data_IF_892293550922
#
_entry.id   IF_892293550922
#
_cell.length_a   1.000
_cell.length_b   1.000
_cell.length_c   1.000
_cell.angle_alpha   90.00
_cell.angle_beta   90.00
_cell.angle_gamma   90.00
#
_symmetry.space_group_name_H-M   'P 1'
#
loop_
_entity.id
_entity.type
_entity.pdbx_description
1 polymer ?
#
# COMPACT_ATOMS: atom_id res chain seq x y z
N UNK A 1 43.54 -1.31 8.19
CA UNK A 1 43.01 -1.07 9.39
C UNK A 1 41.45 -1.81 9.12
N UNK A 2 41.40 -3.06 10.46
CA UNK A 2 40.13 -3.00 10.52
C UNK A 2 39.37 -2.43 11.54
N UNK A 3 38.17 -1.97 10.85
CA UNK A 3 36.96 -1.20 11.25
C UNK A 3 35.95 -1.66 12.31
N UNK A 4 36.14 -1.68 13.53
CA UNK A 4 35.18 -2.56 14.59
C UNK A 4 33.67 -1.90 13.85
N UNK A 5 33.06 -3.48 13.70
CA UNK A 5 31.61 -3.67 13.90
C UNK A 5 31.48 -3.87 14.82
N UNK A 6 30.38 -3.07 16.06
CA UNK A 6 30.05 -3.21 17.12
C UNK A 6 29.04 -4.61 17.12
N UNK A 7 28.99 -5.48 17.96
CA UNK A 7 28.80 -6.68 18.15
C UNK A 7 27.29 -6.74 18.88
N UNK A 8 26.75 -5.50 18.62
CA UNK A 8 25.55 -5.10 19.25
C UNK A 8 23.71 -5.25 19.16
N UNK A 9 23.81 -5.08 17.57
CA UNK A 9 22.85 -5.34 16.90
C UNK A 9 21.97 -6.73 16.11
N UNK A 10 21.32 -7.14 15.81
CA UNK A 10 20.39 -8.35 15.35
C UNK A 10 19.40 -7.44 14.10
N UNK A 11 19.81 -8.02 12.96
CA UNK A 11 18.70 -8.64 11.84
C UNK A 11 17.60 -8.91 12.36
N UNK A 12 16.59 -8.66 12.32
CA UNK A 12 15.42 -9.54 12.42
C UNK A 12 14.59 -9.99 11.18
N UNK A 13 15.63 -9.88 9.88
CA UNK A 13 14.36 -10.29 8.97
C UNK A 13 13.25 -9.42 8.53
N UNK A 14 13.00 -8.61 9.15
CA UNK A 14 12.03 -7.46 8.49
C UNK A 14 12.52 -6.43 8.10
N UNK A 15 12.05 -5.97 6.83
CA UNK A 15 12.89 -4.28 6.51
C UNK A 15 11.89 -3.20 6.71
N UNK A 16 12.37 -2.56 7.12
CA UNK A 16 11.57 -1.02 7.25
C UNK A 16 11.47 -0.06 6.26
N UNK A 17 10.59 0.59 6.06
CA UNK A 17 10.15 1.65 4.66
C UNK A 17 9.97 3.30 5.09
N UNK A 18 10.53 4.18 4.53
CA UNK A 18 10.70 5.20 4.99
C UNK A 18 10.16 6.17 4.01
N UNK A 19 9.85 7.68 4.28
CA UNK A 19 9.89 8.76 3.22
C UNK A 19 10.96 9.44 2.73
N UNK A 20 11.40 9.88 1.02
CA UNK A 20 12.17 10.63 0.78
C UNK A 20 11.75 11.60 -0.31
N UNK A 21 12.11 12.77 -0.35
CA UNK A 21 12.01 13.34 -1.51
C UNK A 21 12.78 12.79 -2.58
N UNK A 22 12.12 12.64 -3.86
CA UNK A 22 12.68 12.17 -4.92
C UNK A 22 12.31 12.58 -6.48
N UNK A 23 13.29 13.14 -7.26
CA UNK A 23 12.54 13.89 -8.52
C UNK A 23 12.36 12.93 -9.25
N UNK A 24 11.02 13.56 -10.24
CA UNK A 24 10.21 12.94 -10.54
C UNK A 24 10.47 11.63 -11.73
N UNK A 25 11.73 11.84 -12.33
CA UNK A 25 11.84 10.59 -13.13
C UNK A 25 12.81 9.71 -12.67
N UNK A 26 12.88 9.71 -11.32
CA UNK A 26 13.34 8.37 -10.12
C UNK A 26 12.22 7.75 -10.17
N UNK A 27 10.97 8.39 -10.04
CA UNK A 27 9.84 7.80 -9.70
C UNK A 27 8.50 7.34 -10.64
N UNK A 28 9.46 7.31 -12.07
CA UNK A 28 9.04 6.75 -13.13
C UNK A 28 8.70 5.22 -13.39
N UNK A 29 7.92 4.91 -14.03
CA UNK A 29 8.01 3.53 -14.63
C UNK A 29 8.96 1.95 -14.96
N UNK A 30 10.04 2.95 -15.79
CA UNK A 30 11.04 2.37 -15.72
C UNK A 30 12.12 2.31 -14.68
N UNK A 31 11.83 2.61 -13.60
CA UNK A 31 12.98 2.83 -12.26
C UNK A 31 12.36 1.69 -11.84
N UNK A 32 11.16 1.03 -11.76
CA UNK A 32 10.54 0.25 -10.68
C UNK A 32 10.41 0.68 -9.79
N UNK A 33 10.11 1.71 -9.11
CA UNK A 33 9.83 2.15 -7.84
C UNK A 33 9.41 1.76 -7.24
N UNK A 34 9.54 1.41 -5.40
CA UNK A 34 8.74 1.80 -4.53
C UNK A 34 8.32 3.16 -4.16
N UNK A 35 7.15 3.76 -3.67
CA UNK A 35 6.94 5.06 -3.65
C UNK A 35 5.31 5.19 -3.17
N UNK A 36 5.23 6.29 -2.67
CA UNK A 36 4.13 6.89 -2.01
C UNK A 36 3.27 7.85 -2.50
N UNK A 37 1.90 7.69 -2.75
CA UNK A 37 1.34 8.77 -3.57
C UNK A 37 1.23 9.23 -5.21
N UNK A 38 1.37 10.52 -5.50
CA UNK A 38 1.06 10.96 -7.02
C UNK A 38 0.58 9.77 -7.91
N UNK A 39 1.61 9.43 -9.13
CA UNK A 39 0.43 8.36 -9.90
C UNK A 39 1.33 7.16 -9.99
N UNK A 40 0.37 6.04 -10.14
CA UNK A 40 1.11 4.71 -10.30
C UNK A 40 1.57 4.60 -11.56
N UNK A 41 3.43 3.63 -10.84
CA UNK A 41 4.28 3.90 -11.91
C UNK A 41 3.45 1.91 -12.34
N UNK A 42 3.03 2.37 -13.43
CA UNK A 42 2.35 1.22 -14.01
C UNK A 42 4.08 0.20 -14.95
N UNK A 43 3.33 -1.50 -14.10
CA UNK A 43 4.66 -2.30 -14.38
C UNK A 43 4.41 -3.28 -15.90
N UNK A 44 2.76 -3.40 -15.99
CA UNK A 44 2.52 -3.80 -17.40
C UNK A 44 2.09 -3.02 -17.84
N UNK A 45 2.61 -2.29 -18.96
CA UNK A 45 1.38 -1.54 -20.05
C UNK A 45 0.18 -1.37 -20.38
N UNK A 46 0.20 -2.89 -20.51
CA UNK A 46 -1.31 -3.42 -20.93
C UNK A 46 -2.10 -3.96 -19.61
N UNK A 47 -3.26 -4.35 -19.90
CA UNK A 47 -4.68 -4.79 -19.12
C UNK A 47 -4.06 -4.21 -17.63
N UNK A 48 -4.40 -2.82 -17.50
CA UNK A 48 -4.24 -1.68 -16.24
C UNK A 48 -5.34 -2.28 -15.68
N UNK A 49 -5.93 -2.64 -14.54
CA UNK A 49 -7.15 -2.21 -13.54
C UNK A 49 -8.37 -1.39 -14.15
N UNK A 50 -9.06 -1.94 -14.29
CA UNK A 50 -10.39 -1.32 -15.00
C UNK A 50 -11.21 0.14 -13.91
N UNK A 51 -11.74 0.86 -14.40
CA UNK A 51 -12.44 1.95 -13.85
C UNK A 51 -13.08 0.72 -12.57
N UNK A 52 -13.74 -0.16 -12.54
CA UNK A 52 -15.43 -0.74 -11.98
C UNK A 52 -14.19 -1.65 -10.91
N UNK A 53 -12.77 -1.67 -11.37
CA UNK A 53 -12.20 -2.97 -10.43
C UNK A 53 -11.63 -1.92 -9.15
N UNK A 54 -11.25 -0.46 -9.59
CA UNK A 54 -10.88 0.36 -8.59
C UNK A 54 -12.08 1.25 -8.12
N UNK A 55 -13.42 1.11 -8.28
CA UNK A 55 -14.43 1.75 -7.67
C UNK A 55 -14.35 1.19 -5.88
N UNK A 56 -14.67 1.87 -5.16
CA UNK A 56 -15.00 1.74 -4.00
C UNK A 56 -15.95 0.84 -3.37
N UNK A 57 -15.97 -0.49 -2.84
CA UNK A 57 -17.34 -1.30 -2.85
C UNK A 57 -18.68 -0.70 -1.90
N UNK A 58 -18.31 0.63 -0.97
CA UNK A 58 -19.07 1.28 -0.02
C UNK A 58 -19.96 1.98 -0.72
N UNK A 59 -19.01 2.61 -1.49
CA UNK A 59 -19.58 3.97 -1.95
C UNK A 59 -19.44 4.83 -3.81
N UNK A 60 -18.70 3.38 -4.30
CA UNK A 60 -19.11 3.24 -6.00
C UNK A 60 -17.86 4.33 -6.49
N UNK A 61 -17.23 5.29 -5.68
CA UNK A 61 -16.15 6.51 -6.33
C UNK A 61 -15.25 5.83 -6.34
N UNK A 62 -14.09 6.11 -7.58
CA UNK A 62 -12.92 6.02 -7.99
C UNK A 62 -12.20 5.74 -6.62
N UNK A 63 -11.04 4.96 -6.45
CA UNK A 63 -10.30 4.70 -5.27
C UNK A 63 -8.93 5.38 -5.94
N UNK A 64 -8.15 6.33 -5.33
CA UNK A 64 -7.50 7.08 -5.33
C UNK A 64 -5.86 6.01 -4.82
N UNK A 65 -4.91 6.44 -5.72
CA UNK A 65 -3.27 5.28 -5.76
C UNK A 65 -2.56 6.37 -4.53
N UNK A 66 -2.31 4.82 -3.65
CA UNK A 66 -2.13 5.37 -1.92
C UNK A 66 -0.52 5.13 -2.18
N UNK A 67 -0.23 3.46 -2.41
CA UNK A 67 1.43 3.28 -2.68
C UNK A 67 1.66 2.14 -3.37
N UNK A 68 2.81 1.80 -3.97
CA UNK A 68 3.06 0.78 -4.32
C UNK A 68 4.46 0.22 -3.95
N UNK A 69 5.07 -0.79 -3.64
CA UNK A 69 6.33 -1.61 -3.28
C UNK A 69 6.65 -2.67 -4.39
N UNK A 70 7.71 -2.70 -4.97
CA UNK A 70 8.56 -3.30 -5.59
C UNK A 70 9.41 -4.52 -4.81
N UNK A 71 8.54 -5.58 -5.05
CA UNK A 71 8.65 -7.08 -4.28
C UNK A 71 8.91 -8.00 -5.15
N UNK A 72 10.55 -8.29 -5.58
CA UNK A 72 10.81 -9.29 -6.58
C UNK A 72 10.62 -10.38 -6.13
N UNK A 73 10.35 -11.86 -6.32
CA UNK A 73 10.40 -12.93 -5.50
C UNK A 73 12.40 -13.92 -6.31
N UNK A 74 13.05 -13.76 -4.68
CA UNK A 74 14.31 -14.96 -5.67
C UNK A 74 13.96 -15.99 -6.39
N UNK A 75 14.96 -16.41 -7.47
CA UNK A 75 14.50 -17.95 -8.09
C UNK A 75 13.61 -17.92 -8.80
N UNK A 76 12.54 -17.00 -8.62
CA UNK A 76 11.42 -16.98 -9.30
C UNK A 76 10.88 -16.40 -10.37
N UNK A 77 11.33 -16.73 -11.78
CA UNK A 77 11.97 -15.83 -12.96
C UNK A 77 10.74 -14.82 -13.59
N UNK A 78 9.21 -15.90 -13.42
CA UNK A 78 8.15 -14.94 -13.53
C UNK A 78 7.72 -13.60 -12.85
N UNK A 79 8.34 -13.21 -11.32
CA UNK A 79 8.56 -12.23 -10.79
C UNK A 79 9.76 -11.71 -10.34
N UNK A 80 10.72 -11.77 -11.55
CA UNK A 80 11.84 -10.90 -11.77
C UNK A 80 11.91 -9.15 -11.20
N UNK A 81 10.45 -8.81 -12.32
CA UNK A 81 9.94 -7.38 -11.84
C UNK A 81 8.34 -7.87 -10.95
N UNK A 82 8.17 -7.49 -10.03
CA UNK A 82 6.92 -7.92 -9.16
C UNK A 82 6.47 -6.54 -8.37
N UNK A 83 5.56 -6.14 -8.91
CA UNK A 83 5.11 -4.53 -8.08
C UNK A 83 3.70 -4.95 -7.52
N UNK A 84 3.32 -4.82 -6.24
CA UNK A 84 2.49 -4.77 -5.72
C UNK A 84 1.65 -2.96 -5.53
N UNK A 85 0.35 -2.92 -5.56
CA UNK A 85 -0.37 -1.51 -5.84
C UNK A 85 -0.87 -1.50 -4.56
N UNK A 86 -1.66 -0.13 -4.54
CA UNK A 86 -2.18 -0.39 -3.07
C UNK A 86 -3.35 1.08 -3.32
N UNK A 87 -4.46 1.30 -3.53
CA UNK A 87 -5.50 2.09 -3.77
C UNK A 87 -6.32 2.42 -2.51
N UNK A 88 -6.94 3.18 -2.30
CA UNK A 88 -7.59 3.64 -1.17
C UNK A 88 -8.84 4.96 -1.92
N UNK A 89 -10.28 4.70 -1.16
CA UNK A 89 -10.85 6.18 -0.96
C UNK A 89 -11.35 7.15 -0.26
N UNK A 90 -10.91 8.39 -0.50
CA UNK A 90 -10.83 9.18 -0.12
C UNK A 90 -12.37 9.75 0.36
N UNK A 91 -13.50 9.12 0.40
CA UNK A 91 -14.74 9.47 1.29
C UNK A 91 -14.92 8.97 2.79
N UNK A 92 -14.71 9.77 3.93
CA UNK A 92 -14.41 9.43 5.35
C UNK A 92 -15.38 8.23 5.96
N UNK A 93 -16.63 8.80 5.28
CA UNK A 93 -17.58 7.40 5.47
C UNK A 93 -17.71 5.86 4.67
N UNK A 94 -16.77 6.01 4.55
CA UNK A 94 -16.26 4.61 4.05
C UNK A 94 -15.04 4.02 5.02
N UNK A 95 -14.63 4.91 5.93
CA UNK A 95 -13.25 4.41 6.60
C UNK A 95 -14.13 3.74 8.17
N UNK A 96 -15.16 2.79 8.22
CA UNK A 96 -15.42 2.01 9.36
C UNK A 96 -14.64 1.27 9.96
N UNK A 97 -14.73 0.74 11.12
CA UNK A 97 -13.93 0.39 11.62
C UNK A 97 -13.94 -1.39 11.00
N UNK A 98 -12.20 -1.76 11.50
CA UNK A 98 -12.21 -3.05 10.71
C UNK A 98 -12.77 -3.75 9.81
N UNK A 99 -12.90 -2.58 8.27
CA UNK A 99 -13.83 -3.16 7.27
C UNK A 99 -12.74 -2.54 6.12
N UNK A 100 -11.89 -3.71 5.55
CA UNK A 100 -11.16 -3.28 4.08
C UNK A 100 -11.92 -2.92 2.75
N UNK A 101 -13.07 -2.87 2.81
CA UNK A 101 -13.93 -3.11 1.12
C UNK A 101 -13.82 -1.03 0.86
N UNK A 102 -12.97 -0.56 1.35
CA UNK A 102 -12.87 1.11 0.79
C UNK A 102 -11.29 0.80 -0.04
N UNK A 103 -10.52 -0.40 0.26
CA UNK A 103 -9.19 -0.29 -0.41
C UNK A 103 -9.23 -1.39 -1.25
N UNK A 104 -8.11 -1.11 -2.44
CA UNK A 104 -8.27 -2.02 -3.60
C UNK A 104 -6.34 -2.54 -3.54
N UNK A 105 -6.27 -3.76 -4.13
CA UNK A 105 -4.94 -4.17 -4.22
C UNK A 105 -4.75 -5.01 -4.93
N UNK A 106 -3.49 -4.84 -5.81
CA UNK A 106 -3.17 -5.78 -7.24
C UNK A 106 -1.62 -6.03 -7.23
N UNK A 107 -1.13 -7.10 -7.42
CA UNK A 107 -0.27 -7.46 -8.05
C UNK A 107 0.09 -7.33 -9.57
N UNK A 108 0.92 -7.06 -10.13
CA UNK A 108 1.67 -7.05 -11.28
C UNK A 108 3.24 -7.49 -11.73
N UNK A 109 3.04 -8.65 -12.27
CA UNK A 109 4.52 -9.15 -12.53
C UNK A 109 5.19 -9.76 -13.78
N UNK A 110 6.21 -9.62 -13.86
CA UNK A 110 6.97 -9.78 -15.30
C UNK A 110 8.53 -10.15 -14.87
N UNK A 111 8.46 -11.24 -16.06
CA UNK A 111 9.93 -11.84 -16.50
C UNK A 111 10.88 -10.75 -16.60
N UNK A 112 12.40 -10.74 -16.47
CA UNK A 112 13.31 -10.21 -17.08
C UNK A 112 13.16 -9.83 -18.22
N UNK A 113 12.87 -10.39 -19.06
CA UNK A 113 13.04 -10.25 -20.61
C UNK A 113 11.43 -10.29 -21.21
N UNK A 114 10.87 -9.19 -20.83
CA UNK A 114 9.79 -8.43 -21.33
C UNK A 114 9.64 -7.73 -22.36
N UNK A 115 8.66 -7.45 -22.91
CA UNK A 115 7.94 -6.56 -23.78
C UNK A 115 8.05 -4.84 -23.34
N UNK A 116 8.54 -4.72 -22.45
CA UNK A 116 7.71 -3.59 -22.04
C UNK A 116 9.23 -2.49 -21.42
N UNK A 117 10.23 -3.31 -21.00
CA UNK A 117 11.20 -2.56 -20.64
C UNK A 117 12.69 -3.30 -21.05
N UNK A 118 14.04 -2.76 -21.31
CA UNK A 118 15.17 -3.51 -21.73
C UNK A 118 15.64 -4.55 -20.58
N UNK A 119 16.29 -5.32 -21.63
CA UNK A 119 17.34 -6.27 -20.62
C UNK A 119 18.15 -5.70 -19.81
N UNK A 120 18.72 -4.67 -20.15
CA UNK A 120 19.61 -4.08 -18.89
C UNK A 120 19.03 -3.05 -17.97
N UNK A 121 19.67 -2.55 -17.33
CA UNK A 121 19.10 -1.28 -16.12
C UNK A 121 18.98 0.14 -17.26
N UNK A 122 18.22 1.14 -17.19
CA UNK A 122 18.32 2.18 -17.03
C UNK A 122 19.95 2.81 -16.81
N UNK A 123 20.38 3.87 -17.16
CA UNK A 123 20.81 4.87 -16.51
C UNK A 123 20.85 5.24 -15.03
N UNK A 124 21.46 6.21 -13.92
CA UNK A 124 21.49 6.43 -12.58
C UNK A 124 21.44 7.88 -13.29
N UNK A 125 21.63 8.47 -14.35
CA UNK A 125 21.19 9.62 -14.61
C UNK A 125 19.81 10.15 -15.28
N UNK A 126 19.65 11.61 -15.04
CA UNK A 126 18.19 12.11 -15.47
C UNK A 126 18.24 11.93 -17.05
N UNK A 127 17.27 11.27 -17.68
CA UNK A 127 16.87 11.05 -18.96
C UNK A 127 17.74 12.55 -19.69
N UNK A 128 18.21 12.19 -20.56
CA UNK A 128 18.15 13.54 -21.21
C UNK A 128 16.81 13.74 -22.13
N UNK A 129 16.51 15.08 -22.24
CA UNK A 129 14.95 15.81 -22.01
C UNK A 129 14.70 15.13 -23.51
N UNK A 130 13.78 14.19 -23.37
CA UNK A 130 13.11 13.19 -24.61
C UNK A 130 11.68 13.15 -24.71
N UNK A 131 10.58 13.84 -24.32
CA UNK A 131 9.53 13.43 -23.52
C UNK A 131 8.36 12.27 -24.32
N UNK A 132 8.20 11.24 -23.77
CA UNK A 132 7.40 10.21 -23.75
C UNK A 132 6.61 10.89 -23.27
N UNK A 133 4.91 11.09 -23.83
CA UNK A 133 4.07 11.81 -23.12
C UNK A 133 3.65 10.68 -21.99
N UNK A 134 3.77 11.16 -20.95
CA UNK A 134 3.54 10.37 -19.94
C UNK A 134 2.19 9.72 -19.67
N UNK A 135 0.70 10.49 -20.04
CA UNK A 135 -0.61 10.32 -20.31
C UNK A 135 -0.65 8.75 -21.39
N UNK A 136 0.21 8.61 -22.10
CA UNK A 136 0.25 7.46 -23.16
C UNK A 136 1.42 6.40 -22.90
N UNK A 137 1.06 4.69 -22.43
CA UNK A 137 2.16 4.38 -22.16
C UNK A 137 2.62 3.70 -23.43
N UNK A 138 3.77 3.19 -23.93
CA UNK A 138 4.54 2.86 -24.91
C UNK A 138 3.80 1.34 -25.26
N UNK A 139 2.40 0.74 -25.10
CA UNK A 139 1.42 -0.05 -25.37
C UNK A 139 0.65 0.93 -26.27
N UNK A 140 0.67 1.81 -26.21
CA UNK A 140 -0.56 2.49 -26.92
C UNK A 140 -1.76 3.25 -25.59
N UNK A 141 -1.71 2.64 -24.14
CA UNK A 141 -2.26 2.49 -23.60
C UNK A 141 -2.60 4.02 -22.77
N UNK A 142 -4.06 4.99 -23.16
CA UNK A 142 -3.62 6.18 -22.77
C UNK A 142 -4.45 6.26 -21.38
N UNK A 143 -3.86 7.14 -20.29
CA UNK A 143 -3.89 7.22 -19.01
C UNK A 143 -5.05 8.52 -18.71
N UNK A 144 -5.63 8.53 -17.58
CA UNK A 144 -6.30 9.64 -16.73
C UNK A 144 -5.34 10.47 -16.58
N UNK A 145 -5.12 11.70 -17.48
CA UNK A 145 -5.26 13.01 -16.64
C UNK A 145 -5.03 13.33 -15.59
N UNK A 146 -5.86 12.96 -14.82
CA UNK A 146 -6.24 13.41 -13.01
C UNK A 146 -5.20 12.53 -12.26
N UNK A 147 -5.46 11.28 -12.63
CA UNK A 147 -5.28 10.18 -11.71
C UNK A 147 -4.36 8.57 -12.55
N UNK A 148 -3.77 8.86 -13.44
CA UNK A 148 -3.02 8.22 -13.95
C UNK A 148 -3.24 6.47 -14.32
N UNK A 149 -4.28 5.82 -13.95
CA UNK A 149 -5.43 5.10 -14.40
C UNK A 149 -5.93 4.98 -15.45
N UNK A 150 -6.43 3.74 -16.20
CA UNK A 150 -6.18 3.67 -17.56
C UNK A 150 -7.77 4.70 -18.00
N UNK A 151 -7.09 5.53 -19.01
CA UNK A 151 -8.69 6.49 -19.77
C UNK A 151 -8.57 6.23 -21.12
N UNK A 152 -10.35 6.04 -21.09
CA UNK A 152 -11.46 5.60 -21.80
C UNK A 152 -12.18 6.48 -22.44
N UNK A 153 -12.42 7.56 -21.63
CA UNK A 153 -13.20 9.00 -22.34
C UNK A 153 -12.22 10.12 -22.47
N UNK A 154 -12.42 10.39 -23.80
CA UNK A 154 -11.68 11.42 -24.31
C UNK A 154 -12.22 12.51 -23.93
N UNK A 155 -11.88 13.62 -23.55
CA UNK A 155 -12.30 15.12 -23.96
C UNK A 155 -13.20 15.54 -24.92
N UNK A 156 -14.58 15.46 -25.21
CA UNK A 156 -15.34 15.56 -26.73
C UNK A 156 -15.23 17.23 -26.66
N UNK A 157 -14.44 18.10 -26.43
CA UNK A 157 -14.26 19.50 -26.97
C UNK A 157 -12.69 19.39 -28.00
N UNK A 158 -11.92 19.04 -27.31
CA UNK A 158 -10.13 18.90 -27.76
C UNK A 158 -9.61 17.58 -27.92
N UNK A 159 -10.16 16.61 -27.71
CA UNK A 159 -9.99 15.00 -27.75
C UNK A 159 -8.33 14.58 -27.37
N UNK A 160 -7.73 15.54 -26.97
CA UNK A 160 -5.99 15.65 -26.49
C UNK A 160 -5.68 15.12 -25.23
N UNK A 161 -7.24 14.85 -24.11
CA UNK A 161 -6.83 14.54 -23.46
C UNK A 161 -7.96 13.23 -22.59
N UNK A 162 -7.76 12.11 -21.86
CA UNK A 162 -8.46 11.15 -21.63
C UNK A 162 -8.95 11.45 -20.31
N UNK A 163 -9.50 10.36 -19.37
CA UNK A 163 -10.10 10.41 -17.97
C UNK A 163 -10.93 8.79 -18.17
N UNK A 164 -10.47 8.13 -16.89
CA UNK A 164 -11.15 6.77 -16.42
C UNK A 164 -13.07 6.93 -16.19
N UNK A 165 -13.44 8.08 -15.39
CA UNK A 165 -14.41 8.34 -15.08
C UNK A 165 -15.20 9.88 -15.62
N UNK A 166 -16.04 10.39 -15.45
CA UNK A 166 -16.95 11.44 -15.26
C UNK A 166 -16.92 12.03 -13.94
N UNK A 167 -16.28 11.67 -12.91
CA UNK A 167 -16.14 12.38 -12.10
C UNK A 167 -14.90 13.16 -11.90
N UNK A 168 -13.54 12.33 -12.92
CA UNK A 168 -12.21 12.68 -12.97
C UNK A 168 -12.49 13.72 -13.76
N UNK A 169 -13.23 13.39 -14.63
CA UNK A 169 -13.20 14.90 -15.89
C UNK A 169 -13.79 16.06 -15.05
N UNK A 170 -14.98 16.01 -14.48
CA UNK A 170 -15.40 17.45 -13.74
C UNK A 170 -15.00 17.81 -12.82
N UNK A 171 -13.70 17.35 -11.97
CA UNK A 171 -12.55 17.91 -11.17
C UNK A 171 -11.94 18.51 -11.81
N UNK A 172 -10.69 17.85 -13.11
CA UNK A 172 -10.06 18.56 -13.70
C UNK A 172 -10.61 19.83 -14.49
N UNK A 173 -11.69 19.63 -15.04
CA UNK A 173 -12.58 20.84 -16.04
C UNK A 173 -12.49 21.89 -14.76
N UNK A 174 -13.10 21.63 -13.63
CA UNK A 174 -12.90 22.97 -12.66
C UNK A 174 -11.53 23.16 -12.22
N UNK A 175 -10.76 22.00 -11.87
CA UNK A 175 -9.23 22.99 -11.64
C UNK A 175 -8.35 23.26 -12.80
N UNK A 176 -8.36 22.98 -13.60
CA UNK A 176 -7.49 23.60 -15.08
C UNK A 176 -7.88 23.24 -16.40
N UNK A 177 -8.61 22.10 -16.21
CA UNK A 177 -8.58 21.75 -18.02
C UNK A 177 -9.69 22.39 -19.05
N UNK A 178 -10.30 23.05 -18.31
CA UNK A 178 -11.89 23.89 -18.42
C UNK A 178 -10.86 25.33 -19.39
N UNK A 179 -9.85 25.96 -18.74
CA UNK A 179 -8.61 27.03 -19.48
C UNK A 179 -8.33 26.31 -20.22
N UNK A 180 -7.21 25.33 -20.66
CA UNK A 180 -6.30 24.73 -21.26
C UNK A 180 -7.23 23.76 -22.67
N UNK A 181 -8.35 23.37 -22.84
CA UNK A 181 -9.29 23.02 -23.48
C UNK A 181 -9.54 24.23 -24.50
N UNK A 182 -9.43 25.81 -24.03
CA UNK A 182 -9.61 27.01 -24.77
C UNK A 182 -8.36 27.60 -25.58
N UNK A 183 -7.14 26.70 -25.23
CA UNK A 183 -6.07 27.78 -25.57
C UNK A 183 -4.98 26.71 -26.16
N UNK A 184 -4.96 27.06 -27.32
CA UNK A 184 -4.23 25.58 -28.38
C UNK A 184 -2.75 25.89 -27.56
N UNK A 185 -2.34 26.68 -26.80
CA UNK A 185 -0.69 26.95 -25.54
C UNK A 185 -0.53 26.04 -24.94
N UNK A 186 0.17 24.87 -24.55
CA UNK A 186 0.16 23.45 -23.63
C UNK A 186 1.21 24.26 -22.22
N UNK A 187 0.23 25.15 -21.40
CA UNK A 187 0.75 25.67 -20.82
C UNK A 187 0.90 25.27 -19.29
N UNK A 188 2.04 24.65 -18.90
CA UNK A 188 2.16 24.02 -17.64
C UNK A 188 1.30 24.63 -16.48
N UNK A 189 -0.19 24.83 -16.38
CA UNK A 189 -0.57 25.85 -15.10
C UNK A 189 0.20 24.62 -13.95
N UNK A 190 0.84 25.06 -12.71
CA UNK A 190 1.57 24.31 -11.52
C UNK A 190 0.01 24.41 -10.49
N UNK A 191 -1.17 23.71 -11.17
CA UNK A 191 -2.44 23.44 -10.56
C UNK A 191 -2.29 22.20 -9.63
N UNK A 192 -2.20 22.54 -8.03
CA UNK A 192 -1.41 21.43 -7.28
C UNK A 192 -3.19 20.27 -7.15
N UNK A 193 -3.31 18.96 -7.70
CA UNK A 193 -4.09 17.94 -8.16
C UNK A 193 -3.98 17.43 -6.62
N UNK A 194 -5.55 18.34 -6.35
CA UNK A 194 -5.59 17.86 -4.82
C UNK A 194 -6.43 16.18 -4.31
N UNK A 195 -6.87 15.64 -5.76
CA UNK A 195 -7.02 14.11 -5.47
C UNK A 195 -6.04 13.41 -5.15
N UNK A 196 -5.01 13.51 -5.56
CA UNK A 196 -3.94 12.85 -5.44
C UNK A 196 -3.43 13.04 -3.71
N UNK A 197 -3.06 11.88 -3.54
CA UNK A 197 -1.82 12.30 -2.50
C UNK A 197 -0.33 12.74 -2.68
N UNK A 198 0.39 13.57 -1.56
CA UNK A 198 1.81 14.03 -1.63
C UNK A 198 2.63 12.56 -2.48
N UNK A 199 3.11 13.19 -3.58
CA UNK A 199 4.24 11.91 -3.72
C UNK A 199 6.00 11.84 -3.32
N UNK A 200 5.84 10.54 -2.78
CA UNK A 200 7.37 10.58 -1.81
C UNK A 200 7.90 9.69 -2.86
N UNK A 201 9.13 9.18 -2.53
CA UNK A 201 10.10 7.58 -2.91
C UNK A 201 9.63 6.94 -1.19
N UNK A 202 9.81 5.28 -1.45
CA UNK A 202 9.24 4.31 -0.29
C UNK A 202 10.92 4.28 0.13
N UNK A 203 11.81 4.51 0.42
CA UNK A 203 13.44 3.67 0.62
C UNK A 203 12.96 3.14 1.90
N UNK A 204 13.84 1.82 1.63
CA UNK A 204 13.84 0.70 2.24
C UNK A 204 15.56 0.22 3.36
N UNK A 205 14.96 -0.06 4.57
CA UNK A 205 16.56 -0.52 5.52
C UNK A 205 16.04 -1.73 6.46
N UNK A 206 17.20 -2.43 6.47
CA UNK A 206 16.57 -3.53 7.53
C UNK A 206 16.39 -2.82 9.25
N UNK A 207 15.59 -4.24 9.73
CA UNK A 207 15.35 -3.60 10.83
C UNK A 207 16.32 -4.09 11.84
N UNK A 208 17.01 -3.32 12.19
CA UNK A 208 18.16 -3.81 13.05
C UNK A 208 17.39 -3.40 14.70
N UNK A 209 17.20 -4.76 15.52
CA UNK A 209 17.56 -4.67 17.01
C UNK A 209 18.46 -4.95 17.48
N UNK A 210 18.62 -4.08 19.60
CA UNK A 210 19.77 -4.18 20.27
C UNK A 210 19.91 -5.76 20.35
N UNK A 211 20.65 -6.37 21.01
CA UNK A 211 20.74 -7.93 21.13
C UNK A 211 20.60 -7.43 23.06
N UNK A 212 19.06 -7.83 23.41
CA UNK A 212 18.95 -8.02 24.89
C UNK A 212 18.98 -9.66 25.32
N UNK A 213 20.10 -10.31 25.38
CA UNK A 213 19.42 -11.71 26.28
C UNK A 213 18.69 -12.29 26.70
N UNK A 214 17.82 -11.47 27.39
CA UNK A 214 16.68 -11.48 28.23
C UNK A 214 15.15 -11.45 27.31
N UNK A 215 15.12 -12.19 26.33
CA UNK A 215 14.37 -12.46 25.50
C UNK A 215 13.87 -14.54 25.74
N UNK A 216 12.96 -14.97 26.34
CA UNK A 216 12.86 -16.01 26.10
C UNK A 216 11.79 -16.36 24.74
N UNK A 217 12.11 -17.91 23.84
CA UNK A 217 11.42 -18.45 22.83
C UNK A 217 10.11 -18.37 23.48
N UNK A 218 8.71 -18.09 22.55
CA UNK A 218 7.95 -18.08 22.57
C UNK A 218 7.30 -19.63 22.67
N UNK A 219 6.74 -20.17 23.85
CA UNK A 219 6.44 -21.31 24.45
C UNK A 219 5.38 -21.62 25.77
N UNK A 220 4.28 -21.35 25.13
CA UNK A 220 3.27 -21.94 26.33
C UNK A 220 1.75 -21.62 25.55
N UNK A 221 1.00 -22.81 24.78
CA UNK A 221 0.55 -24.24 25.28
C UNK A 221 0.14 -23.52 27.14
N UNK A 222 -1.22 -22.65 26.95
CA UNK A 222 -2.19 -22.61 27.64
C UNK A 222 -2.64 -24.18 28.22
N UNK A 223 -2.51 -24.67 29.82
CA UNK A 223 -3.06 -25.58 30.04
C UNK A 223 -4.74 -25.34 30.62
N UNK A 224 -5.43 -26.51 30.16
CA UNK A 224 -6.46 -26.53 30.77
C UNK A 224 -6.74 -26.41 32.32
N UNK A 225 -7.87 -25.50 32.38
CA UNK A 225 -8.29 -25.31 34.20
C UNK A 225 -9.73 -25.20 34.18
N UNK A 226 -10.17 -26.43 34.82
CA UNK A 226 -11.57 -26.62 35.34
C UNK A 226 -11.98 -26.21 36.47
N UNK A 227 -13.25 -25.43 36.70
CA UNK A 227 -13.90 -25.24 37.24
C UNK A 227 -15.15 -24.92 37.20
N UNK A 228 -15.80 -24.84 38.15
CA UNK A 228 -17.37 -25.13 37.68
C UNK A 228 -18.18 -23.83 38.54
N UNK A 229 -19.72 -23.83 37.81
CA UNK A 229 -21.09 -22.98 38.66
C UNK A 229 -20.68 -21.38 38.88
N UNK A 230 -21.87 -20.78 37.99
CA UNK A 230 -22.32 -19.54 38.93
C UNK A 230 -21.33 -18.55 39.16
N UNK A 231 -21.36 -17.32 38.30
CA UNK A 231 -22.50 -16.65 37.68
C UNK A 231 -22.02 -15.64 36.02
N UNK A 232 -23.32 -15.70 35.37
CA UNK A 232 -22.46 -15.09 33.85
C UNK A 232 -22.33 -13.52 34.11
N UNK A 233 -22.79 -13.05 35.10
CA UNK A 233 -22.20 -11.17 35.20
C UNK A 233 -20.88 -11.00 35.42
N UNK A 234 -20.66 -12.29 36.11
CA UNK A 234 -19.34 -11.89 36.73
C UNK A 234 -18.69 -12.64 35.77
N UNK A 235 -18.69 -14.08 34.96
CA UNK A 235 -17.77 -14.19 33.72
C UNK A 235 -17.22 -13.33 32.96
N UNK A 236 -18.75 -12.32 32.41
CA UNK A 236 -18.68 -11.39 31.29
C UNK A 236 -17.61 -10.64 32.07
N UNK A 237 -17.62 -9.73 32.57
CA UNK A 237 -16.54 -8.96 33.56
C UNK A 237 -15.33 -9.17 33.62
N UNK A 238 -15.47 -10.56 33.77
CA UNK A 238 -14.06 -10.88 34.17
C UNK A 238 -13.25 -11.35 32.44
N UNK A 239 -13.91 -11.69 31.79
CA UNK A 239 -13.90 -11.42 30.26
C UNK A 239 -13.22 -10.47 29.36
N UNK A 240 -13.71 -9.27 29.89
CA UNK A 240 -13.52 -8.17 29.65
C UNK A 240 -12.63 -7.40 30.12
N UNK A 241 -11.98 -7.67 31.39
CA UNK A 241 -11.15 -7.52 32.20
C UNK A 241 -10.07 -7.78 31.53
N UNK A 242 -9.58 -9.09 30.92
CA UNK A 242 -8.96 -10.29 30.10
C UNK A 242 -8.89 -9.99 28.49
N UNK A 243 -9.49 -8.69 28.28
CA UNK A 243 -9.96 -8.43 26.98
C UNK A 243 -8.99 -7.73 27.01
N UNK A 244 -8.99 -6.34 27.92
CA UNK A 244 -8.47 -4.95 27.48
C UNK A 244 -7.46 -5.15 28.01
N UNK A 245 -6.66 -5.80 29.41
CA UNK A 245 -5.38 -6.19 29.18
C UNK A 245 -4.73 -6.53 28.42
N UNK A 246 -5.12 -7.57 27.64
CA UNK A 246 -4.75 -7.95 26.13
C UNK A 246 -4.21 -7.10 25.11
N UNK A 247 -5.59 -6.47 25.10
CA UNK A 247 -5.43 -5.44 23.91
C UNK A 247 -4.12 -4.43 24.72
N UNK A 248 -3.81 -3.38 25.98
CA UNK A 248 -3.00 -2.81 26.01
C UNK A 248 -1.85 -3.73 26.09
N UNK A 249 -1.71 -4.90 26.56
CA UNK A 249 -0.66 -5.56 25.85
C UNK A 249 0.11 -5.93 24.53
N UNK A 250 -1.43 -5.82 23.49
CA UNK A 250 -0.72 -5.89 22.24
C UNK A 250 0.09 -4.51 21.77
N UNK A 251 -1.08 -3.25 22.14
CA UNK A 251 -0.72 -2.03 22.07
C UNK A 251 0.74 -1.35 22.32
N UNK A 252 1.03 -2.00 23.66
CA UNK A 252 2.43 -2.13 24.56
C UNK A 252 3.62 -2.48 23.32
N UNK A 253 3.14 -3.80 23.04
CA UNK A 253 4.26 -4.24 22.04
C UNK A 253 4.56 -3.81 20.91
N UNK A 254 3.41 -3.28 20.40
CA UNK A 254 3.52 -2.79 19.18
C UNK A 254 4.36 -1.29 19.33
N UNK A 255 4.30 -0.37 20.27
CA UNK A 255 4.70 1.03 20.78
C UNK A 255 5.95 0.37 21.08
N UNK A 256 6.76 -0.34 21.45
CA UNK A 256 7.83 -1.15 21.77
C UNK A 256 8.61 -1.09 20.83
N UNK A 257 8.06 -2.02 20.00
CA UNK A 257 8.72 -2.36 18.38
C UNK A 257 9.24 -0.86 17.65
N UNK A 258 7.91 0.04 17.57
CA UNK A 258 7.95 1.00 16.83
C UNK A 258 8.99 2.11 17.58
N UNK A 259 9.55 1.83 18.74
CA UNK A 259 10.04 3.06 19.83
C UNK A 259 11.77 3.37 18.93
N UNK A 260 12.03 2.40 18.65
CA UNK A 260 13.26 2.80 17.71
C UNK A 260 13.18 3.63 16.73
N UNK A 261 12.33 3.14 15.89
CA UNK A 261 12.34 3.52 14.71
C UNK A 261 11.08 4.29 14.28
N UNK A 262 10.30 5.75 14.84
CA UNK A 262 9.08 5.98 15.02
C UNK A 262 8.35 6.56 13.74
N UNK A 263 9.40 6.60 12.59
CA UNK A 263 8.73 7.09 11.56
C UNK A 263 8.53 6.44 10.68
N UNK A 264 8.91 5.11 10.66
CA UNK A 264 8.75 3.97 9.76
C UNK A 264 6.82 3.91 9.26
N UNK A 265 6.93 4.23 7.92
CA UNK A 265 5.53 4.13 7.12
C UNK A 265 5.06 2.34 6.61
N UNK A 266 6.09 1.74 6.79
CA UNK A 266 5.86 0.12 6.26
C UNK A 266 6.96 -0.67 6.73
N UNK A 267 6.33 -1.87 6.94
CA UNK A 267 6.99 -3.05 7.61
C UNK A 267 7.16 -3.86 6.42
N UNK A 268 8.40 -4.51 5.61
CA UNK A 268 8.29 -5.80 4.68
C UNK A 268 9.07 -7.12 5.61
N UNK A 269 8.18 -7.90 5.40
CA UNK A 269 8.41 -9.19 6.05
C UNK A 269 7.83 -10.34 5.17
N UNK A 270 7.89 -10.79 3.92
CA UNK A 270 7.03 -12.04 3.54
C UNK A 270 7.62 -13.21 4.22
N UNK A 271 6.06 -13.55 4.40
CA UNK A 271 5.88 -15.08 4.91
C UNK A 271 6.67 -15.21 6.77
N UNK A 272 6.63 -13.60 7.10
CA UNK A 272 6.67 -13.26 8.57
C UNK A 272 5.23 -13.13 9.54
N UNK A 273 6.00 -11.89 10.54
CA UNK A 273 4.51 -11.98 11.53
C UNK A 273 4.21 -10.16 11.64
N UNK A 274 3.08 -10.02 11.78
CA UNK A 274 2.86 -8.52 11.17
C UNK A 274 2.96 -8.08 12.98
N UNK A 275 2.85 -7.02 12.51
CA UNK A 275 2.76 -6.36 14.24
C UNK A 275 1.79 -5.58 14.51
N UNK A 276 0.53 -6.23 14.73
CA UNK A 276 -0.99 -5.50 15.22
C UNK A 276 -0.85 -4.65 16.57
N UNK A 277 -1.72 -3.54 15.58
CA UNK A 277 -1.89 -2.66 17.23
C UNK A 277 -2.72 -3.14 18.24
N UNK A 278 -3.65 -4.09 18.40
CA UNK A 278 -4.46 -4.70 18.90
C UNK A 278 -4.48 -6.38 18.89
N UNK A 279 -5.16 -6.46 19.91
CA UNK A 279 -5.71 -7.94 20.15
C UNK A 279 -7.07 -8.28 19.26
N UNK A 280 -8.04 -7.02 18.92
CA UNK A 280 -9.29 -7.37 18.39
C UNK A 280 -8.65 -8.04 17.19
N UNK A 281 -9.48 -8.45 16.16
CA UNK A 281 -9.54 -8.10 14.28
C UNK A 281 -7.86 -9.16 14.28
N UNK A 282 -7.52 -9.99 14.69
CA UNK A 282 -6.38 -10.69 14.30
C UNK A 282 -7.38 -11.69 12.97
N UNK A 283 -6.40 -11.97 11.59
CA UNK A 283 -7.09 -12.74 10.85
C UNK A 283 -6.64 -13.80 11.19
N UNK A 284 -7.64 -15.13 10.89
CA UNK A 284 -7.15 -16.29 11.02
C UNK A 284 -6.73 -16.90 9.12
N UNK A 285 -6.64 -18.00 9.24
CA UNK A 285 -6.21 -18.75 7.88
C UNK A 285 -7.23 -18.86 7.14
N UNK A 286 -8.52 -18.63 7.64
CA UNK A 286 -9.63 -19.07 7.06
C UNK A 286 -10.46 -17.09 6.27
N UNK A 287 -9.99 -16.26 7.09
CA UNK A 287 -10.87 -15.12 7.00
C UNK A 287 -10.15 -14.26 5.70
N UNK A 288 -8.61 -15.21 5.34
CA UNK A 288 -7.97 -14.10 4.36
C UNK A 288 -8.17 -15.49 2.92
N UNK A 289 -9.02 -14.91 1.59
CA UNK A 289 -9.64 -15.50 0.27
C UNK A 289 -8.83 -15.60 0.34
N UNK A 290 -8.79 -17.51 -0.71
CA UNK A 290 -8.00 -17.55 -1.77
C UNK A 290 -7.93 -16.78 -3.08
N UNK A 291 -6.48 -16.54 -3.31
CA UNK A 291 -6.15 -16.54 -4.52
C UNK A 291 -7.28 -16.88 -6.35
N UNK A 292 -7.26 -16.43 -7.10
CA UNK A 292 -8.05 -16.96 -8.06
C UNK A 292 -7.61 -18.17 -8.58
N UNK A 293 -6.26 -18.66 -8.52
CA UNK A 293 -5.55 -19.73 -9.07
C UNK A 293 -5.90 -20.60 -7.97
N UNK A 294 -6.78 -20.50 -7.12
CA UNK A 294 -6.89 -21.21 -6.24
C UNK A 294 -5.80 -21.55 -4.65
N UNK A 295 -4.92 -20.79 -5.21
CA UNK A 295 -3.28 -21.26 -3.72
C UNK A 295 -4.26 -20.27 -2.65
N UNK A 296 -3.82 -20.55 -1.77
CA UNK A 296 -3.87 -19.96 -0.23
C UNK A 296 -2.82 -18.23 -0.51
N UNK A 297 -3.55 -17.54 0.03
CA UNK A 297 -2.25 -16.13 0.39
C UNK A 297 -1.78 -16.00 1.79
N UNK A 298 -0.90 -15.54 1.37
CA UNK A 298 0.12 -15.22 2.57
C UNK A 298 0.60 -14.05 2.87
N UNK A 299 0.82 -13.84 3.96
CA UNK A 299 1.67 -12.48 4.39
C UNK A 299 2.78 -11.81 3.77
N UNK A 300 2.63 -10.17 3.61
CA UNK A 300 3.99 -10.08 2.31
C UNK A 300 4.39 -8.59 3.06
N UNK A 301 3.64 -7.56 3.45
CA UNK A 301 4.03 -6.58 3.96
C UNK A 301 2.92 -5.95 4.55
N UNK A 302 3.40 -5.14 6.11
CA UNK A 302 1.77 -4.09 6.78
C UNK A 302 2.46 -2.73 6.29
N UNK A 303 1.60 -1.65 6.07
CA UNK A 303 1.58 -0.20 6.43
C UNK A 303 1.33 0.03 6.99
N UNK A 304 2.17 0.55 7.97
CA UNK A 304 1.68 1.65 9.60
C UNK A 304 0.79 2.78 9.32
N UNK A 305 0.59 2.88 10.53
CA UNK A 305 -0.28 4.55 10.58
C UNK A 305 0.44 5.69 10.70
N UNK A 306 2.14 5.68 10.87
CA UNK A 306 2.54 6.78 10.59
C UNK A 306 2.60 7.67 9.38
N UNK A 307 1.97 6.36 7.82
CA UNK A 307 1.71 6.70 6.73
C UNK A 307 1.08 8.21 7.12
N UNK A 308 -0.31 8.21 7.50
CA UNK A 308 -1.00 8.72 7.62
C UNK A 308 -0.78 10.47 7.46
N UNK A 309 0.08 10.84 8.51
CA UNK A 309 0.42 11.84 8.51
C UNK A 309 1.18 12.62 7.45
N UNK A 310 1.79 12.02 6.17
CA UNK A 310 2.26 12.44 4.93
C UNK A 310 1.26 12.61 3.69
N UNK A 311 0.22 12.27 4.12
CA UNK A 311 -0.79 12.24 2.99
C UNK A 311 -1.29 13.50 2.85
N UNK A 312 -1.45 14.96 3.91
CA UNK A 312 -1.75 15.57 3.77
C UNK A 312 -3.55 15.76 4.04
N UNK A 313 -4.32 15.19 4.77
CA UNK A 313 -5.81 14.78 4.42
C UNK A 313 -6.34 15.56 5.84
N UNK A 314 -6.04 16.44 6.23
CA UNK A 314 -6.19 16.89 7.54
C UNK A 314 -7.21 18.20 7.67
N UNK A 315 -8.03 17.84 7.09
CA UNK A 315 -9.43 18.77 6.60
C UNK A 315 -10.04 17.95 7.72
N UNK A 316 -11.06 18.46 8.16
CA UNK A 316 -12.31 17.84 8.83
C UNK A 316 -13.75 17.04 8.22
N UNK A 317 -13.29 17.35 6.84
CA UNK A 317 -14.50 16.59 5.92
C UNK A 317 -13.58 15.49 5.51
N UNK A 318 -12.93 14.97 5.82
CA UNK A 318 -11.36 14.31 4.88
C UNK A 318 -10.68 13.08 6.32
N UNK A 319 -11.10 12.75 7.22
CA UNK A 319 -10.81 11.66 8.06
C UNK A 319 -10.71 10.61 7.60
N UNK A 320 -9.01 9.83 6.70
CA UNK A 320 -8.70 8.80 6.62
C UNK A 320 -8.20 8.05 7.49
N UNK A 321 -8.13 6.90 8.10
CA UNK A 321 -7.71 6.15 9.20
C UNK A 321 -7.65 4.92 9.18
N UNK A 322 -6.90 4.50 9.51
CA UNK A 322 -6.01 2.87 10.44
C UNK A 322 -5.03 2.74 10.97
N UNK A 323 -5.01 1.64 11.87
CA UNK A 323 -3.99 1.07 13.09
C UNK A 323 -3.35 0.62 11.86
N UNK A 324 -3.49 -0.37 11.47
CA UNK A 324 -2.16 -1.08 10.99
C UNK A 324 -3.04 -1.76 9.17
N UNK A 325 -2.48 -1.94 8.51
CA UNK A 325 -3.27 -2.57 6.71
C UNK A 325 -2.13 -3.67 6.73
N UNK A 326 -2.28 -4.91 6.76
CA UNK A 326 -1.31 -5.91 6.31
C UNK A 326 -1.85 -6.58 4.89
N UNK A 327 -1.01 -6.46 3.71
CA UNK A 327 -1.27 -7.12 2.57
C UNK A 327 -1.03 -8.35 2.38
N UNK A 328 -1.88 -9.34 1.57
CA UNK A 328 -1.54 -10.63 1.28
C UNK A 328 -1.69 -11.37 0.00
N UNK A 329 -0.94 -11.66 -0.24
CA UNK A 329 -0.70 -12.55 -2.00
C UNK A 329 -0.71 -13.35 -2.01
N UNK A 330 -0.95 -14.20 -3.09
CA UNK A 330 -0.55 -15.24 -3.70
C UNK A 330 0.59 -15.69 -3.40
N UNK A 331 0.48 -17.49 -2.21
CA UNK A 331 2.12 -18.04 -1.80
C UNK A 331 2.72 -18.12 -3.36
N UNK A 332 2.18 -18.42 -4.45
CA UNK A 332 2.71 -19.27 -5.82
C UNK A 332 3.40 -18.38 -6.24
N UNK A 333 2.93 -17.04 -5.96
CA UNK A 333 2.74 -16.17 -7.11
C UNK A 333 2.39 -16.31 -8.38
N UNK A 334 1.30 -17.01 -8.28
CA UNK A 334 0.67 -17.14 -9.53
C UNK A 334 0.52 -16.49 -10.69
N UNK A 335 0.96 -17.31 -11.89
CA UNK A 335 0.61 -16.54 -13.30
C UNK A 335 -0.09 -16.03 -13.79
N UNK A 336 -0.40 -14.56 -14.15
CA UNK A 336 -1.50 -14.18 -14.85
C UNK A 336 -1.35 -13.45 -16.43
N UNK A 337 -0.42 -13.88 -16.65
CA UNK A 337 0.07 -12.72 -17.69
C UNK A 337 0.42 -11.25 -17.30
N UNK A 338 0.00 -10.59 -18.54
CA UNK A 338 0.50 -9.59 -18.39
C UNK A 338 -0.32 -8.93 -17.70
N UNK A 339 -1.26 -9.27 -16.51
CA UNK A 339 -2.67 -8.79 -16.03
C UNK A 339 -2.51 -8.28 -14.34
N UNK A 340 -3.13 -7.60 -14.09
CA UNK A 340 -3.52 -7.27 -12.78
C UNK A 340 -3.59 -7.99 -12.13
N UNK A 341 -3.15 -8.85 -10.95
CA UNK A 341 -3.98 -10.10 -10.09
C UNK A 341 -4.32 -9.06 -8.75
N UNK A 342 -5.90 -9.26 -8.45
CA UNK A 342 -6.33 -8.95 -7.51
C UNK A 342 -5.65 -9.48 -6.32
N UNK A 343 -5.46 -8.14 -4.93
CA UNK A 343 -4.96 -9.34 -3.76
C UNK A 343 -5.64 -8.98 -2.78
N UNK A 344 -5.14 -9.72 -1.58
CA UNK A 344 -5.86 -9.18 -0.51
C UNK A 344 -5.51 -8.13 0.52
N UNK A 345 -6.29 -7.24 1.31
CA UNK A 345 -5.97 -6.47 2.57
C UNK A 345 -6.81 -6.70 3.67
N UNK A 346 -5.77 -6.75 4.68
CA UNK A 346 -6.74 -6.54 6.07
C UNK A 346 -6.32 -5.37 6.22
N UNK A 347 -7.86 -4.53 7.48
CA UNK A 347 -7.63 -3.61 7.98
C UNK A 347 -7.73 -3.48 9.84
N UNK A 348 -6.71 -3.37 10.21
CA UNK A 348 -6.78 -3.34 12.05
C UNK A 348 -6.63 -1.73 12.46
N UNK A 349 -8.11 -1.32 13.40
CA UNK A 349 -8.18 -0.06 13.69
C UNK A 349 -7.64 -0.01 15.08
N UNK A 350 -7.13 1.25 15.61
CA UNK A 350 -7.15 0.63 16.92
C UNK A 350 -8.77 1.19 17.91
N UNK A 351 -7.95 0.79 18.84
CA UNK A 351 -9.59 -0.08 19.84
C UNK A 351 -9.66 1.38 19.72
N UNK A 352 -11.52 1.62 20.61
CA UNK A 352 -12.07 2.64 20.96
C UNK A 352 -11.09 3.17 22.03
N UNK A 353 -10.91 2.60 22.89
CA UNK A 353 -10.27 3.24 24.00
C UNK A 353 -8.82 3.88 24.26
N UNK A 354 -8.07 3.87 23.32
CA UNK A 354 -6.92 4.24 22.58
C UNK A 354 -6.63 5.22 21.57
N UNK A 355 -7.63 5.49 21.00
CA UNK A 355 -8.11 6.43 20.25
C UNK A 355 -7.90 7.93 21.30
N UNK A 356 -7.09 8.99 21.20
CA UNK A 356 -6.51 9.89 21.87
C UNK A 356 -5.87 10.82 21.34
#
# INVERSE_FOLDING_TARGET
MSENRTDSERETGVVLGFLEEAEPWQLASAQFPSKVGGRPAWLSQLNLPSAAELECEKCQHPTVFLLQVYAPIAGQERSFHRTLYVFCCKTPACYTANDNRCFKVFRSQLPRKNDFYPYDPPPDEEPAAGADDERVLGSGVKLCRLCGCAGHKACSRCHKVTYCCKEHQAIDWKQQHKRECSSETSSASGAVNLLLFPEWELVTEPEELPVNDDMPPDSNSLAQVNIASSDLEESELESMALHESKDSEAFQKFKERIAAEPHQVLRYCREGSQLWVSSEHVPNKEDIPKCSCGTNRIFEFQIMPQLLNHLKVDSPDASIDWGTLAIYTCAASCDQGKNYSAEFIWKQDFSKDQAV
#
